data_IF_236210095455
#
_entry.id   IF_236210095455
#
_cell.length_a   1.000
_cell.length_b   1.000
_cell.length_c   1.000
_cell.angle_alpha   90.00
_cell.angle_beta   90.00
_cell.angle_gamma   90.00
#
_symmetry.space_group_name_H-M   'P 1'
#
loop_
_entity.id
_entity.type
_entity.pdbx_description
1 polymer ?
#
# COMPACT_ATOMS: atom_id res chain seq x y z
N UNK A 1 9.82 13.40 -7.06
CA UNK A 1 8.54 13.23 -7.12
C UNK A 1 8.24 12.48 -7.02
N UNK A 2 7.15 12.10 -5.92
CA UNK A 2 6.46 11.35 -5.55
C UNK A 2 5.35 10.81 -6.70
N UNK A 3 5.79 9.28 -7.66
CA UNK A 3 4.58 8.56 -8.41
C UNK A 3 3.64 8.08 -7.85
N UNK A 4 2.39 8.74 -7.71
CA UNK A 4 0.87 8.38 -7.23
C UNK A 4 0.67 6.97 -8.31
N UNK A 5 0.72 5.80 -7.77
CA UNK A 5 0.47 4.57 -8.49
C UNK A 5 -1.42 4.57 -8.48
N UNK A 6 -2.04 4.64 -9.21
CA UNK A 6 -3.33 4.46 -9.34
C UNK A 6 -3.11 2.57 -8.95
N UNK A 7 -4.46 2.58 -7.63
CA UNK A 7 -4.29 1.35 -6.94
C UNK A 7 -5.41 0.90 -7.66
N UNK A 8 -5.67 0.02 -9.05
CA UNK A 8 -6.74 -0.86 -9.29
C UNK A 8 -7.58 -1.38 -8.18
N UNK A 9 -8.83 -1.00 -7.96
CA UNK A 9 -9.54 -1.79 -7.16
C UNK A 9 -10.11 -3.32 -7.73
N UNK A 10 -9.76 -4.14 -7.28
CA UNK A 10 -10.47 -5.31 -8.25
C UNK A 10 -10.92 -6.00 -6.63
N UNK A 11 -11.96 -5.45 -6.15
CA UNK A 11 -12.75 -6.19 -5.02
C UNK A 11 -13.47 -7.51 -5.77
N UNK A 12 -12.71 -8.68 -4.93
CA UNK A 12 -13.59 -9.48 -4.57
C UNK A 12 -14.33 -9.95 -3.39
N UNK A 13 -15.18 -9.62 -3.20
CA UNK A 13 -16.49 -9.63 -2.12
C UNK A 13 -16.21 -11.10 -1.60
N UNK A 14 -15.70 -11.86 -1.00
CA UNK A 14 -15.34 -13.27 -0.23
C UNK A 14 -16.41 -12.81 0.74
N UNK A 15 -17.58 -13.00 0.94
CA UNK A 15 -18.58 -12.78 2.21
C UNK A 15 -18.65 -14.44 2.45
N UNK A 16 -18.15 -14.44 3.73
CA UNK A 16 -18.25 -15.86 4.59
C UNK A 16 -19.01 -15.57 5.85
N UNK A 17 -20.51 -15.63 5.23
CA UNK A 17 -21.32 -15.59 6.59
C UNK A 17 -21.15 -17.28 7.45
N UNK A 18 -20.87 -17.09 8.57
CA UNK A 18 -20.40 -18.09 9.20
C UNK A 18 -21.95 -17.80 10.27
N UNK A 19 -23.62 -18.56 9.80
CA UNK A 19 -24.42 -18.76 10.45
C UNK A 19 -24.53 -19.78 11.46
N UNK A 20 -23.93 -19.65 12.69
CA UNK A 20 -23.77 -20.45 13.74
C UNK A 20 -24.99 -20.47 14.28
N UNK A 21 -26.31 -20.75 14.39
CA UNK A 21 -27.03 -20.81 15.60
C UNK A 21 -26.37 -22.17 16.67
N UNK A 22 -26.12 -21.20 17.72
CA UNK A 22 -25.58 -22.14 18.66
C UNK A 22 -27.13 -21.33 19.74
N UNK A 23 -27.69 -22.27 20.37
CA UNK A 23 -28.88 -22.51 21.16
C UNK A 23 -28.11 -23.20 22.03
N UNK A 24 -27.67 -22.17 23.44
CA UNK A 24 -27.43 -22.52 24.64
C UNK A 24 -28.93 -22.52 25.34
N UNK A 25 -29.52 -23.98 25.78
CA UNK A 25 -30.72 -24.63 26.94
C UNK A 25 -30.09 -24.46 28.04
N UNK A 26 -30.62 -23.21 28.89
CA UNK A 26 -30.10 -23.09 30.22
C UNK A 26 -31.27 -23.61 31.41
N UNK A 27 -31.44 -24.19 31.48
CA UNK A 27 -32.35 -24.62 32.50
C UNK A 27 -32.66 -23.83 33.53
N UNK A 28 -33.05 -22.52 33.85
CA UNK A 28 -33.15 -22.45 35.23
C UNK A 28 -34.61 -22.62 35.79
N UNK A 29 -34.69 -24.17 36.27
CA UNK A 29 -35.64 -24.75 37.27
C UNK A 29 -35.88 -22.92 38.78
N UNK A 30 -36.75 -22.08 38.36
CA UNK A 30 -37.12 -21.25 39.62
C UNK A 30 -38.55 -22.24 40.40
N UNK A 31 -38.36 -22.73 41.36
CA UNK A 31 -39.69 -23.35 41.84
C UNK A 31 -39.70 -21.96 42.82
N UNK A 32 -40.66 -21.32 42.43
CA UNK A 32 -41.55 -20.41 43.08
C UNK A 32 -42.88 -20.78 43.46
N UNK A 33 -43.50 -21.80 42.53
CA UNK A 33 -44.65 -22.25 43.01
C UNK A 33 -44.46 -23.65 42.54
N UNK A 34 -45.19 -25.19 43.21
CA UNK A 34 -45.47 -26.12 43.23
C UNK A 34 -46.53 -26.19 41.50
N UNK A 35 -46.77 -25.24 41.54
CA UNK A 35 -48.02 -25.50 40.19
C UNK A 35 -47.37 -24.73 39.09
N UNK A 36 -46.20 -24.10 38.71
CA UNK A 36 -45.69 -23.36 37.64
C UNK A 36 -44.57 -23.35 37.60
N UNK A 37 -44.09 -23.78 36.44
CA UNK A 37 -42.49 -23.88 35.95
C UNK A 37 -42.34 -22.84 34.41
N UNK A 38 -41.37 -22.45 34.96
CA UNK A 38 -40.57 -21.31 33.85
C UNK A 38 -39.50 -22.30 32.98
N UNK A 39 -39.42 -22.17 31.55
CA UNK A 39 -38.68 -22.31 30.95
C UNK A 39 -37.63 -21.22 30.15
N UNK A 40 -36.67 -21.10 29.96
CA UNK A 40 -36.31 -19.70 29.52
C UNK A 40 -34.73 -20.53 28.18
N UNK A 41 -34.78 -20.19 27.20
CA UNK A 41 -34.23 -20.18 25.97
C UNK A 41 -33.21 -19.04 25.63
N UNK A 42 -32.33 -18.80 25.34
CA UNK A 42 -31.64 -17.51 24.94
C UNK A 42 -31.02 -18.47 23.48
N UNK A 43 -31.32 -17.47 22.11
CA UNK A 43 -31.02 -17.71 21.11
C UNK A 43 -30.32 -16.42 20.07
N UNK A 44 -29.71 -16.34 18.92
CA UNK A 44 -29.24 -15.31 18.15
C UNK A 44 -30.55 -15.30 17.10
N UNK A 45 -30.26 -14.28 16.42
CA UNK A 45 -31.40 -14.14 15.37
C UNK A 45 -30.56 -12.69 14.62
N UNK A 46 -30.98 -12.72 13.02
CA UNK A 46 -30.50 -11.28 12.26
C UNK A 46 -32.15 -10.74 12.46
N UNK A 47 -33.15 -11.05 13.14
CA UNK A 47 -34.44 -10.65 12.88
C UNK A 47 -34.98 -10.66 14.26
N UNK A 48 -35.15 -9.36 14.79
CA UNK A 48 -35.61 -8.78 16.64
C UNK A 48 -36.43 -9.78 16.51
N UNK A 49 -37.78 -9.56 15.64
CA UNK A 49 -38.90 -10.28 15.78
C UNK A 49 -39.23 -11.88 15.55
N UNK A 50 -38.20 -12.38 15.69
CA UNK A 50 -38.32 -13.76 15.82
C UNK A 50 -38.60 -14.85 17.06
N UNK A 51 -39.38 -15.57 16.66
CA UNK A 51 -39.67 -16.16 18.04
C UNK A 51 -39.26 -17.47 17.96
N UNK A 52 -38.83 -18.24 19.19
CA UNK A 52 -38.71 -19.94 19.40
C UNK A 52 -39.99 -20.26 19.66
N UNK A 53 -40.23 -21.31 19.49
CA UNK A 53 -41.45 -22.40 19.24
C UNK A 53 -41.36 -23.45 20.80
N UNK A 54 -42.08 -22.96 22.18
CA UNK A 54 -42.05 -24.17 22.95
C UNK A 54 -42.91 -25.03 22.99
N UNK A 55 -42.37 -26.10 23.45
CA UNK A 55 -43.88 -27.01 23.85
C UNK A 55 -44.99 -26.76 24.25
N UNK A 56 -46.47 -27.01 23.90
CA UNK A 56 -47.36 -26.85 24.32
C UNK A 56 -47.69 -27.61 25.69
N UNK A 57 -46.96 -28.87 25.97
CA UNK A 57 -47.27 -29.43 27.23
C UNK A 57 -46.00 -30.14 27.96
N UNK A 58 -45.37 -29.90 28.82
CA UNK A 58 -44.30 -30.52 29.27
C UNK A 58 -44.84 -31.65 30.37
N UNK A 59 -44.25 -32.51 30.41
CA UNK A 59 -44.46 -34.23 31.03
C UNK A 59 -43.17 -34.32 32.33
N UNK A 60 -43.78 -33.71 33.55
CA UNK A 60 -42.14 -34.13 34.59
C UNK A 60 -42.89 -34.88 35.25
N UNK A 61 -41.95 -35.41 36.16
CA UNK A 61 -42.90 -36.67 37.39
C UNK A 61 -43.79 -36.26 38.30
N UNK A 62 -44.13 -34.86 38.83
CA UNK A 62 -45.23 -34.44 39.35
C UNK A 62 -46.42 -34.17 38.59
N UNK A 63 -46.51 -33.86 37.76
CA UNK A 63 -48.11 -33.95 36.36
C UNK A 63 -47.36 -33.40 35.31
N UNK A 64 -48.38 -33.14 34.55
CA UNK A 64 -48.48 -32.41 33.19
C UNK A 64 -48.67 -30.70 33.31
N UNK A 65 -47.47 -30.12 32.77
CA UNK A 65 -48.11 -28.87 32.41
C UNK A 65 -47.96 -27.93 30.96
N UNK A 66 -48.94 -27.44 31.18
CA UNK A 66 -49.91 -26.64 29.57
C UNK A 66 -49.04 -25.41 29.71
N UNK A 67 -48.63 -25.14 28.59
CA UNK A 67 -47.79 -23.52 28.13
C UNK A 67 -48.78 -22.27 28.21
N UNK A 68 -48.53 -21.80 28.92
CA UNK A 68 -49.77 -20.23 29.54
C UNK A 68 -49.25 -18.93 28.60
N UNK A 69 -47.72 -18.79 28.89
CA UNK A 69 -47.31 -17.66 28.15
C UNK A 69 -45.50 -17.44 28.15
N UNK A 70 -45.79 -16.42 26.52
CA UNK A 70 -44.61 -16.57 26.10
C UNK A 70 -43.85 -15.26 26.19
N UNK A 71 -42.94 -14.79 26.85
CA UNK A 71 -42.15 -13.64 26.70
C UNK A 71 -40.88 -13.61 25.84
N UNK A 72 -40.97 -12.70 25.18
CA UNK A 72 -39.59 -12.58 24.34
C UNK A 72 -38.71 -10.73 24.55
N UNK A 73 -37.27 -11.41 25.29
CA UNK A 73 -36.53 -10.35 25.51
C UNK A 73 -35.19 -10.21 24.66
N UNK A 74 -35.39 -8.76 24.08
CA UNK A 74 -33.97 -8.66 23.53
C UNK A 74 -32.88 -8.21 24.59
N UNK A 75 -31.68 -9.06 24.77
CA UNK A 75 -31.01 -8.83 25.86
C UNK A 75 -29.58 -8.16 25.20
N UNK A 76 -29.12 -8.50 23.93
CA UNK A 76 -27.98 -7.56 23.72
C UNK A 76 -28.66 -7.06 21.64
N UNK A 77 -27.66 -6.04 20.97
CA UNK A 77 -27.49 -6.19 19.91
C UNK A 77 -26.10 -6.02 19.50
N UNK A 78 -25.75 -6.84 18.84
CA UNK A 78 -24.52 -6.73 17.92
C UNK A 78 -24.21 -6.40 16.47
N UNK A 79 -23.74 -5.67 16.07
CA UNK A 79 -23.40 -5.58 14.30
C UNK A 79 -22.48 -6.63 14.04
N UNK A 80 -23.25 -6.90 12.83
CA UNK A 80 -23.15 -7.89 12.01
C UNK A 80 -21.45 -7.81 11.40
N UNK A 81 -19.86 -7.86 11.76
CA UNK A 81 -18.80 -7.87 10.64
C UNK A 81 -18.97 -8.33 9.51
N UNK A 82 -18.22 -7.94 8.42
CA UNK A 82 -17.90 -8.13 6.92
C UNK A 82 -16.84 -8.09 6.96
N UNK A 83 -15.82 -8.87 6.30
CA UNK A 83 -14.07 -8.31 5.76
C UNK A 83 -14.54 -7.92 4.24
N UNK A 84 -13.63 -7.73 4.02
CA UNK A 84 -12.93 -6.94 2.61
C UNK A 84 -11.68 -7.02 2.66
N UNK A 85 -11.26 -7.55 1.85
CA UNK A 85 -9.85 -7.27 1.10
C UNK A 85 -9.29 -6.92 -0.24
N UNK A 86 -7.90 -5.88 -0.18
CA UNK A 86 -7.58 -5.28 -1.15
C UNK A 86 -6.29 -6.15 -1.24
N UNK A 87 -5.91 -6.16 -2.86
CA UNK A 87 -4.57 -6.51 -2.64
C UNK A 87 -4.04 -5.75 -3.60
N UNK A 88 -2.26 -5.75 -2.68
CA UNK A 88 -1.10 -4.91 -3.48
C UNK A 88 -0.35 -5.71 -4.34
N UNK A 89 0.26 -5.66 -5.21
CA UNK A 89 1.14 -6.43 -6.36
C UNK A 89 2.31 -6.05 -6.11
N UNK A 90 2.73 -6.34 -6.61
CA UNK A 90 4.75 -6.70 -7.24
C UNK A 90 5.77 -5.48 -6.14
N UNK A 91 5.38 -6.17 -4.89
CA UNK A 91 6.16 -5.61 -4.21
C UNK A 91 7.50 -6.01 -3.73
N UNK A 92 8.70 -5.41 -3.82
CA UNK A 92 10.04 -5.91 -3.60
C UNK A 92 10.35 -5.77 -2.02
N UNK A 93 9.28 -5.79 -1.25
CA UNK A 93 9.78 -6.39 0.67
C UNK A 93 8.38 -6.60 1.18
N UNK A 94 8.01 -7.24 2.27
CA UNK A 94 6.88 -7.31 2.82
C UNK A 94 7.12 -6.36 3.84
N UNK A 95 6.64 -5.03 3.38
CA UNK A 95 6.62 -3.65 4.40
C UNK A 95 5.66 -2.89 3.75
N UNK A 96 4.74 -3.25 3.05
CA UNK A 96 2.93 -2.62 2.76
C UNK A 96 2.98 -1.64 4.00
N UNK A 97 2.95 -0.14 3.64
CA UNK A 97 2.25 0.87 4.14
C UNK A 97 1.03 0.74 4.09
N UNK A 98 0.05 -0.26 5.15
CA UNK A 98 -1.43 -0.25 4.85
C UNK A 98 -2.06 0.77 6.26
N UNK A 99 -3.41 1.63 5.54
CA UNK A 99 -4.08 2.48 5.75
C UNK A 99 -4.64 1.82 7.41
N UNK A 100 -4.84 2.07 8.00
CA UNK A 100 -5.49 1.20 9.46
C UNK A 100 -6.84 1.47 9.45
N UNK A 101 -7.43 2.70 8.37
CA UNK A 101 -9.07 2.61 8.45
C UNK A 101 -9.02 2.59 7.38
N UNK A 102 -9.70 2.73 5.97
CA UNK A 102 -10.26 2.61 4.63
C UNK A 102 -11.50 2.69 4.34
N UNK A 103 -12.37 3.58 3.85
CA UNK A 103 -13.51 3.57 3.07
C UNK A 103 -14.07 2.37 1.96
N UNK A 104 -14.78 1.48 2.46
CA UNK A 104 -15.83 0.63 1.61
C UNK A 104 -17.05 0.57 1.68
N UNK A 105 -17.83 -0.22 0.74
CA UNK A 105 -19.21 0.00 0.51
C UNK A 105 -19.43 -1.58 0.65
N UNK A 106 -20.45 -1.60 2.29
CA UNK A 106 -20.57 -2.39 2.56
C UNK A 106 -21.94 -3.60 1.92
N UNK A 107 -22.32 -4.70 2.24
CA UNK A 107 -23.34 -5.73 1.19
C UNK A 107 -24.80 -4.53 1.43
N UNK A 108 -25.18 -3.85 1.84
CA UNK A 108 -26.16 -3.04 2.20
C UNK A 108 -25.94 -1.83 1.23
N UNK A 109 -25.11 -1.40 0.43
CA UNK A 109 -24.18 -0.82 -0.33
C UNK A 109 -24.62 1.10 0.48
N UNK A 110 -24.22 0.95 1.56
CA UNK A 110 -23.73 2.08 2.52
C UNK A 110 -21.93 2.37 2.49
N UNK A 111 -21.72 3.60 2.83
CA UNK A 111 -20.54 3.38 3.00
C UNK A 111 -19.97 3.48 4.57
N UNK A 112 -19.14 2.86 4.76
CA UNK A 112 -18.52 2.08 5.86
C UNK A 112 -17.20 2.53 6.11
N UNK A 113 -16.65 3.07 7.17
CA UNK A 113 -15.03 2.35 7.72
C UNK A 113 -14.94 0.73 8.27
N UNK A 114 -14.01 0.58 7.08
CA UNK A 114 -13.49 -0.86 7.49
C UNK A 114 -12.23 -0.31 8.06
N UNK A 115 -11.78 -1.40 9.25
CA UNK A 115 -10.53 -1.29 9.73
C UNK A 115 -9.57 -2.62 9.48
N UNK A 116 -8.29 -2.05 9.38
CA UNK A 116 -7.01 -2.98 9.45
C UNK A 116 -7.36 -4.13 10.05
N UNK A 117 -7.72 -5.54 9.81
CA UNK A 117 -7.72 -6.84 10.91
C UNK A 117 -6.51 -7.63 10.54
N UNK A 118 -5.58 -7.74 9.14
CA UNK A 118 -4.71 -8.54 8.86
C UNK A 118 -4.10 -8.03 7.37
N UNK A 119 -2.93 -8.21 7.94
CA UNK A 119 -1.78 -8.20 6.32
C UNK A 119 -1.50 -9.56 6.21
N UNK A 120 -1.42 -9.92 5.19
CA UNK A 120 -0.61 -11.31 4.47
C UNK A 120 0.13 -11.30 3.45
N UNK A 121 1.52 -11.73 3.66
CA UNK A 121 2.30 -11.83 2.03
C UNK A 121 2.32 -13.09 1.62
N UNK A 122 2.01 -12.92 0.05
CA UNK A 122 2.47 -14.49 -0.97
C UNK A 122 3.90 -13.85 -1.79
N UNK A 123 4.87 -15.04 -2.23
CA UNK A 123 5.53 -14.64 -2.86
C UNK A 123 5.34 -14.71 -4.52
N UNK A 124 6.14 -14.18 -5.23
CA UNK A 124 5.17 -13.90 -6.73
C UNK A 124 6.65 -13.40 -7.42
N UNK A 125 6.39 -13.42 -8.83
CA UNK A 125 7.61 -12.79 -9.34
C UNK A 125 7.38 -11.45 -10.35
N UNK A 126 7.87 -10.62 -9.93
CA UNK A 126 8.03 -9.26 -10.41
C UNK A 126 8.30 -9.59 -12.46
N UNK A 127 7.38 -9.26 -13.33
CA UNK A 127 8.09 -9.49 -14.55
C UNK A 127 7.81 -8.68 -15.66
N UNK A 128 8.21 -8.38 -16.80
CA UNK A 128 7.87 -7.36 -17.85
C UNK A 128 8.67 -5.90 -17.00
N UNK A 129 10.03 -5.97 -16.17
CA UNK A 129 10.10 -4.77 -15.37
C UNK A 129 11.33 -4.15 -16.30
N UNK A 130 11.11 -2.62 -16.46
CA UNK A 130 11.97 -1.71 -17.01
C UNK A 130 12.55 -0.51 -16.03
N UNK A 131 13.48 -0.15 -16.50
CA UNK A 131 14.36 1.04 -15.97
C UNK A 131 15.08 2.14 -17.13
N UNK A 132 14.50 3.23 -16.55
CA UNK A 132 14.79 4.14 -17.29
C UNK A 132 16.76 4.27 -17.29
N UNK A 133 17.24 4.29 -18.03
CA UNK A 133 19.24 4.12 -17.80
C UNK A 133 19.57 5.35 -18.58
N UNK A 134 20.57 6.24 -17.70
CA UNK A 134 20.96 7.03 -18.57
C UNK A 134 22.51 7.32 -17.98
N UNK A 135 23.59 7.90 -18.82
CA UNK A 135 24.81 8.00 -19.14
C UNK A 135 25.26 9.42 -19.89
N UNK A 136 25.94 10.11 -19.25
CA UNK A 136 27.02 11.21 -19.91
C UNK A 136 28.43 10.79 -20.21
N UNK A 137 28.63 11.83 -20.81
CA UNK A 137 30.13 12.11 -21.40
C UNK A 137 30.73 13.53 -21.55
N UNK A 138 31.47 13.60 -21.09
CA UNK A 138 32.32 15.10 -21.02
C UNK A 138 33.76 15.10 -22.18
N UNK A 139 33.78 16.42 -22.52
CA UNK A 139 34.73 16.36 -24.18
C UNK A 139 35.73 16.77 -23.36
N UNK A 140 35.72 17.28 -22.04
CA UNK A 140 36.93 18.54 -21.69
C UNK A 140 36.82 19.44 -22.65
N UNK A 141 37.53 20.47 -22.33
CA UNK A 141 38.33 21.54 -22.82
C UNK A 141 38.60 21.15 -24.09
N UNK A 142 37.89 22.18 -25.57
CA UNK A 142 38.26 21.67 -26.45
C UNK A 142 37.88 22.53 -27.11
N UNK A 143 38.80 23.25 -28.18
CA UNK A 143 38.70 24.63 -29.12
C UNK A 143 37.19 23.98 -30.05
N UNK A 144 36.98 23.59 -30.58
CA UNK A 144 36.05 22.54 -31.46
C UNK A 144 35.40 22.01 -31.26
N UNK A 145 33.68 21.83 -31.64
CA UNK A 145 33.03 20.92 -30.96
C UNK A 145 33.30 19.35 -31.48
N UNK A 146 33.71 18.31 -31.00
CA UNK A 146 34.09 16.98 -31.06
C UNK A 146 32.97 16.26 -31.38
N UNK A 147 33.05 14.95 -32.27
CA UNK A 147 31.74 14.09 -32.61
C UNK A 147 31.49 13.50 -31.53
N UNK A 148 30.29 13.58 -31.29
CA UNK A 148 29.63 12.25 -30.26
C UNK A 148 29.49 10.97 -30.51
N UNK A 149 29.84 10.00 -29.81
CA UNK A 149 29.62 8.52 -30.84
C UNK A 149 28.00 8.96 -30.52
N UNK A 150 27.32 7.97 -31.12
CA UNK A 150 25.96 7.36 -31.48
C UNK A 150 25.61 6.92 -30.97
N UNK A 151 25.93 6.29 -29.62
CA UNK A 151 25.91 5.48 -28.34
C UNK A 151 26.76 4.96 -27.46
N UNK A 152 26.15 4.66 -26.35
CA UNK A 152 27.10 3.91 -25.23
C UNK A 152 26.72 3.26 -24.86
N UNK A 153 27.60 1.72 -24.06
CA UNK A 153 27.60 1.20 -23.63
C UNK A 153 27.71 1.21 -22.22
N UNK A 154 26.66 0.88 -21.37
CA UNK A 154 26.66 0.73 -19.73
C UNK A 154 26.41 -0.77 -18.87
N UNK A 155 26.69 -0.57 -17.78
CA UNK A 155 26.82 -1.71 -17.15
C UNK A 155 25.53 -1.28 -15.94
N UNK A 156 24.13 -1.47 -16.12
CA UNK A 156 22.94 -1.29 -15.11
C UNK A 156 23.32 -2.32 -14.16
N UNK A 157 23.66 -2.03 -12.71
CA UNK A 157 22.97 -3.11 -11.69
C UNK A 157 21.73 -2.85 -11.67
N UNK A 158 20.57 -4.22 -11.38
CA UNK A 158 19.59 -4.26 -10.67
C UNK A 158 19.80 -4.56 -9.23
N UNK A 159 19.47 -3.99 -8.49
CA UNK A 159 19.28 -4.73 -7.27
C UNK A 159 18.42 -5.47 -6.40
N UNK A 160 17.17 -5.35 -7.23
CA UNK A 160 15.80 -6.60 -7.20
C UNK A 160 16.21 -7.60 -7.55
N UNK A 161 17.04 -7.89 -8.57
CA UNK A 161 17.37 -9.41 -9.38
C UNK A 161 18.93 -9.41 -8.83
N UNK A 162 19.31 -8.48 -8.40
CA UNK A 162 21.24 -9.40 -8.27
C UNK A 162 21.89 -9.28 -9.39
N UNK A 163 20.98 -9.01 -10.71
CA UNK A 163 22.03 -8.84 -11.84
C UNK A 163 22.16 -7.71 -12.28
N UNK A 164 23.83 -7.89 -13.10
CA UNK A 164 23.65 -6.70 -14.12
C UNK A 164 23.37 -6.75 -15.42
N UNK A 165 23.10 -5.67 -16.18
CA UNK A 165 22.52 -5.48 -17.00
C UNK A 165 22.92 -4.91 -18.00
N UNK A 166 23.85 -5.23 -18.85
CA UNK A 166 24.30 -4.38 -20.60
C UNK A 166 23.47 -3.74 -21.24
N UNK A 167 23.38 -2.68 -21.01
CA UNK A 167 22.82 -1.62 -22.20
C UNK A 167 23.48 -1.08 -23.13
N UNK A 168 23.02 -0.52 -24.16
CA UNK A 168 23.54 -0.09 -25.44
C UNK A 168 22.72 1.56 -25.48
N UNK A 169 22.98 2.99 -24.73
CA UNK A 169 22.12 3.74 -24.81
C UNK A 169 22.21 4.41 -25.75
N UNK A 170 21.15 5.05 -26.62
CA UNK A 170 21.45 5.85 -28.48
C UNK A 170 21.74 7.41 -27.33
N UNK A 171 22.79 8.18 -28.28
CA UNK A 171 22.54 9.26 -28.31
C UNK A 171 21.49 10.01 -28.08
N UNK A 172 20.90 10.54 -27.20
CA UNK A 172 19.86 11.62 -27.35
C UNK A 172 20.05 13.42 -27.44
N UNK A 173 20.74 13.70 -26.34
CA UNK A 173 21.58 15.15 -26.58
C UNK A 173 23.39 15.24 -26.49
N UNK A 174 23.77 16.38 -27.46
CA UNK A 174 24.86 16.69 -27.12
C UNK A 174 25.22 18.45 -27.64
N UNK A 175 25.66 18.89 -26.59
CA UNK A 175 25.44 20.54 -26.38
C UNK A 175 26.36 20.93 -25.56
N UNK A 176 26.74 22.16 -25.40
CA UNK A 176 28.07 22.77 -24.61
C UNK A 176 27.72 22.96 -23.73
N UNK A 177 28.05 22.24 -22.48
CA UNK A 177 28.07 22.57 -21.22
C UNK A 177 28.54 23.46 -20.27
N UNK A 178 29.93 23.71 -20.69
CA UNK A 178 30.49 25.34 -20.58
C UNK A 178 31.09 26.12 -21.72
N UNK A 179 30.45 27.28 -21.80
CA UNK A 179 30.00 28.48 -22.96
C UNK A 179 31.98 28.46 -23.26
N UNK A 180 32.00 29.04 -24.43
CA UNK A 180 33.37 29.25 -24.79
C UNK A 180 34.18 30.52 -23.89
N UNK A 181 35.58 30.12 -23.83
CA UNK A 181 36.01 30.91 -22.70
C UNK A 181 37.61 30.64 -23.12
N UNK A 182 38.30 31.92 -22.30
CA UNK A 182 40.29 32.09 -22.37
C UNK A 182 40.50 30.63 -21.33
N UNK A 183 40.98 30.06 -21.60
CA UNK A 183 41.67 28.94 -20.37
C UNK A 183 43.37 29.31 -20.20
N UNK A 184 44.20 29.81 -19.09
CA UNK A 184 45.29 30.23 -18.76
C UNK A 184 46.29 28.25 -19.15
N UNK A 185 45.99 27.08 -19.84
CA UNK A 185 46.79 26.36 -20.33
C UNK A 185 47.69 25.92 -21.33
N UNK A 186 48.47 27.48 -21.83
CA UNK A 186 49.43 26.85 -22.92
C UNK A 186 50.30 27.95 -22.55
N UNK A 187 51.61 26.94 -22.36
CA UNK A 187 52.89 27.17 -21.98
C UNK A 187 54.14 26.84 -23.12
N UNK A 188 54.99 27.26 -23.48
CA UNK A 188 55.33 27.10 -24.66
C UNK A 188 57.02 27.56 -24.15
N UNK A 189 57.97 26.46 -24.10
CA UNK A 189 59.27 26.68 -24.19
C UNK A 189 59.86 27.47 -25.64
N UNK A 190 60.40 28.22 -25.54
CA UNK A 190 61.21 28.91 -26.51
C UNK A 190 62.69 29.49 -26.55
N UNK A 191 63.56 28.78 -27.68
CA UNK A 191 65.12 29.32 -27.64
C UNK A 191 65.22 30.41 -28.71
N UNK A 192 65.51 31.35 -28.05
CA UNK A 192 65.94 32.68 -29.15
C UNK A 192 67.24 32.89 -29.29
N UNK A 193 67.73 32.90 -30.61
CA UNK A 193 69.23 33.39 -30.78
C UNK A 193 69.11 34.73 -30.71
N UNK A 194 70.23 35.03 -29.62
CA UNK A 194 70.78 36.40 -29.93
C UNK A 194 72.08 36.96 -31.03
N UNK A 195 71.40 37.18 -31.83
CA UNK A 195 72.50 38.19 -32.54
C UNK A 195 72.92 39.45 -32.37
N UNK A 196 72.68 40.08 -31.99
CA UNK A 196 72.93 41.29 -30.89
C UNK A 196 72.72 41.66 -29.50
N UNK A 197 72.92 42.50 -28.81
CA UNK A 197 72.61 42.89 -27.69
C UNK A 197 71.88 44.01 -27.69
N UNK A 198 71.15 44.33 -29.31
CA UNK A 198 69.93 45.13 -29.77
C UNK A 198 68.80 44.85 -29.72
N UNK A 199 68.71 43.44 -30.23
CA UNK A 199 67.35 42.98 -31.12
C UNK A 199 67.71 41.26 -31.18
N UNK A 200 66.86 41.07 -31.47
CA UNK A 200 66.68 39.03 -31.80
C UNK A 200 65.83 39.28 -33.13
N UNK A 201 65.79 38.09 -33.95
CA UNK A 201 64.58 37.84 -34.81
C UNK A 201 63.40 36.77 -34.40
N UNK A 202 62.42 37.52 -34.77
CA UNK A 202 61.19 36.77 -34.17
C UNK A 202 60.13 36.74 -35.77
N UNK A 203 59.96 35.35 -36.15
CA UNK A 203 59.56 35.50 -37.78
C UNK A 203 59.82 36.44 -38.68
N UNK A 204 60.94 37.07 -38.86
CA UNK A 204 62.22 37.85 -39.32
C UNK A 204 61.30 38.94 -39.25
N UNK A 205 60.97 39.63 -38.68
CA UNK A 205 60.64 40.49 -37.50
C UNK A 205 61.61 41.05 -37.07
N UNK A 206 62.54 42.26 -36.52
CA UNK A 206 63.43 42.61 -35.69
C UNK A 206 62.88 42.79 -34.61
N UNK A 207 63.04 42.30 -33.52
CA UNK A 207 62.37 42.65 -31.99
C UNK A 207 63.59 43.22 -30.89
N UNK A 208 63.45 44.47 -30.50
CA UNK A 208 63.96 45.23 -29.62
C UNK A 208 64.36 44.31 -28.57
N UNK A 209 66.08 43.85 -27.98
CA UNK A 209 66.41 43.38 -27.07
C UNK A 209 66.41 43.99 -25.97
N UNK A 210 65.91 42.66 -25.28
CA UNK A 210 65.61 43.49 -23.03
C UNK A 210 65.90 42.62 -22.67
N UNK A 211 66.97 42.55 -21.61
CA UNK A 211 67.61 41.97 -20.67
C UNK A 211 67.10 41.13 -19.41
N UNK A 212 65.46 41.98 -19.30
CA UNK A 212 64.73 41.96 -17.72
C UNK A 212 63.54 41.51 -18.45
N UNK A 213 63.21 41.37 -19.81
CA UNK A 213 61.83 41.06 -20.52
C UNK A 213 61.87 40.79 -21.86
N UNK A 214 61.48 39.96 -22.64
CA UNK A 214 61.01 39.64 -24.05
C UNK A 214 60.06 40.81 -24.87
N UNK A 215 60.48 41.80 -25.53
CA UNK A 215 59.35 42.69 -25.67
C UNK A 215 58.49 41.93 -26.74
N UNK A 216 57.26 42.15 -25.88
CA UNK A 216 55.95 41.30 -26.10
C UNK A 216 54.53 42.11 -27.06
N UNK A 217 54.43 43.13 -26.41
CA UNK A 217 53.08 43.87 -27.06
C UNK A 217 53.73 44.34 -28.53
N UNK A 218 52.97 44.01 -29.78
CA UNK A 218 52.84 44.16 -30.75
C UNK A 218 53.25 42.85 -31.45
N UNK A 219 53.77 41.39 -31.05
CA UNK A 219 54.58 40.46 -31.56
C UNK A 219 53.78 38.91 -31.17
N UNK A 220 52.23 39.30 -30.23
CA UNK A 220 52.02 38.28 -30.09
C UNK A 220 51.31 37.31 -31.23
N UNK A 221 50.84 38.12 -32.38
CA UNK A 221 50.51 37.03 -33.22
C UNK A 221 51.83 36.42 -33.85
N UNK A 222 53.32 36.92 -34.22
CA UNK A 222 54.25 36.54 -34.61
C UNK A 222 54.65 35.01 -34.01
N UNK A 223 54.52 35.49 -32.90
CA UNK A 223 54.66 34.36 -31.71
C UNK A 223 54.16 33.09 -31.85
N UNK A 224 52.35 33.38 -32.33
CA UNK A 224 51.45 32.39 -32.85
C UNK A 224 51.70 31.64 -34.06
N UNK A 225 52.38 32.65 -34.65
CA UNK A 225 52.20 31.89 -36.39
C UNK A 225 53.99 31.20 -36.75
N UNK A 226 55.00 31.70 -35.60
CA UNK A 226 56.06 30.48 -35.24
C UNK A 226 55.42 29.51 -34.94
N UNK A 227 54.78 29.38 -33.92
CA UNK A 227 54.41 28.36 -33.44
C UNK A 227 53.08 27.69 -34.21
N UNK A 228 52.52 28.44 -35.28
CA UNK A 228 51.77 27.83 -36.13
C UNK A 228 50.13 27.45 -34.92
N UNK A 229 50.11 28.46 -34.37
CA UNK A 229 48.82 28.29 -32.95
C UNK A 229 47.90 29.40 -33.91
N UNK A 230 46.62 29.42 -34.30
CA UNK A 230 45.75 30.01 -34.75
C UNK A 230 45.43 31.20 -34.22
N UNK A 231 45.37 32.65 -33.99
CA UNK A 231 44.58 33.77 -33.37
C UNK A 231 43.12 33.34 -32.92
N UNK A 232 42.76 32.83 -33.49
CA UNK A 232 41.10 32.93 -33.28
C UNK A 232 40.88 32.03 -32.31
N UNK A 233 41.89 30.88 -31.78
CA UNK A 233 41.82 30.23 -31.19
C UNK A 233 42.75 30.48 -29.86
N UNK A 234 43.71 31.04 -30.19
CA UNK A 234 44.77 30.78 -28.77
C UNK A 234 45.20 32.50 -28.89
N UNK A 235 46.04 33.09 -27.54
CA UNK A 235 46.28 34.28 -27.11
C UNK A 235 47.48 34.04 -26.68
N UNK A 236 48.72 35.09 -26.24
CA UNK A 236 49.80 34.66 -26.11
C UNK A 236 49.65 36.10 -24.77
N UNK A 237 49.72 35.38 -23.92
CA UNK A 237 49.64 36.98 -22.43
C UNK A 237 50.86 36.91 -21.79
N UNK A 238 51.77 36.31 -21.82
CA UNK A 238 53.32 36.96 -21.42
C UNK A 238 54.44 36.21 -21.89
N UNK A 239 55.38 36.57 -22.10
CA UNK A 239 56.61 36.42 -22.62
C UNK A 239 58.37 36.00 -21.87
N UNK A 240 58.60 35.52 -20.64
CA UNK A 240 59.85 35.58 -19.98
C UNK A 240 60.95 34.72 -19.91
N UNK A 241 62.29 35.64 -20.08
CA UNK A 241 63.53 34.85 -20.25
C UNK A 241 63.74 34.14 -18.81
N UNK A 242 63.82 32.53 -19.33
CA UNK A 242 64.43 31.75 -18.07
C UNK A 242 65.47 31.18 -17.92
N UNK A 243 66.56 31.84 -18.28
CA UNK A 243 68.07 31.85 -18.15
C UNK A 243 68.70 33.15 -18.57
N UNK A 244 69.46 32.61 -18.26
CA UNK A 244 70.87 33.76 -18.46
C UNK A 244 71.31 33.60 -20.46
N UNK A 245 71.92 34.44 -21.10
CA UNK A 245 72.20 33.70 -22.44
C UNK A 245 73.78 32.80 -22.35
N UNK A 246 73.62 32.06 -23.03
CA UNK A 246 74.61 31.13 -23.22
C UNK A 246 75.33 30.47 -24.59
N UNK A 247 76.56 30.06 -24.73
CA UNK A 247 76.25 29.63 -26.21
C UNK A 247 77.19 28.37 -26.38
N UNK A 248 76.22 28.04 -27.69
CA UNK A 248 76.15 26.83 -28.29
C UNK A 248 76.96 26.48 -29.71
N UNK A 249 77.72 25.76 -29.72
CA UNK A 249 78.10 25.75 -31.58
C UNK A 249 78.85 27.55 -32.03
N UNK A 250 79.74 27.80 -31.15
CA UNK A 250 79.53 29.37 -31.59
C UNK A 250 78.53 30.71 -31.89
N UNK A 251 76.98 30.12 -31.23
CA UNK A 251 76.01 30.83 -31.21
C UNK A 251 75.33 31.14 -30.07
N UNK A 252 75.09 32.20 -29.92
CA UNK A 252 74.41 32.74 -28.45
C UNK A 252 73.25 32.71 -28.47
N UNK A 253 72.17 31.92 -27.26
CA UNK A 253 70.96 31.33 -27.24
C UNK A 253 70.78 32.21 -25.81
N UNK A 254 68.98 32.51 -26.12
CA UNK A 254 68.73 32.38 -24.44
C UNK A 254 67.49 31.93 -24.18
N UNK A 255 67.04 31.50 -23.40
CA UNK A 255 65.59 30.92 -23.25
C UNK A 255 65.14 31.45 -22.90
N UNK A 256 63.54 31.37 -23.06
CA UNK A 256 62.31 31.93 -22.53
C UNK A 256 60.83 31.36 -22.78
N UNK A 257 60.00 31.41 -22.54
CA UNK A 257 58.92 31.10 -21.95
C UNK A 257 57.62 31.74 -22.33
N UNK A 258 56.66 31.82 -23.12
CA UNK A 258 56.07 32.17 -23.42
C UNK A 258 54.77 31.65 -23.18
N UNK A 259 54.02 32.41 -22.50
CA UNK A 259 52.40 32.31 -21.79
C UNK A 259 51.46 32.58 -22.69
N UNK A 260 49.97 31.74 -22.52
CA UNK A 260 49.07 32.18 -22.99
C UNK A 260 47.81 31.20 -22.35
N UNK A 261 46.62 31.75 -23.80
CA UNK A 261 45.52 31.15 -23.25
C UNK A 261 45.12 30.32 -24.42
N UNK A 262 43.79 29.37 -24.66
CA UNK A 262 43.49 28.86 -25.69
C UNK A 262 41.84 29.10 -25.35
N UNK A 263 41.00 29.61 -26.41
CA UNK A 263 39.35 29.70 -26.16
C UNK A 263 39.29 28.14 -26.28
N UNK A 264 38.14 27.51 -25.14
CA UNK A 264 37.67 26.73 -25.33
C UNK A 264 36.28 26.07 -24.66
N UNK A 265 35.70 25.48 -25.22
CA UNK A 265 34.42 25.01 -24.65
C UNK A 265 34.11 23.58 -24.09
N UNK A 266 33.34 22.87 -23.22
CA UNK A 266 33.10 22.18 -22.59
C UNK A 266 31.53 21.30 -23.52
N UNK A 267 31.82 19.92 -23.70
CA UNK A 267 30.58 19.12 -24.50
C UNK A 267 30.58 18.43 -23.66
N UNK A 268 28.77 17.95 -23.49
CA UNK A 268 28.46 16.94 -22.74
C UNK A 268 27.52 16.08 -23.71
N UNK A 269 27.80 14.77 -24.31
CA UNK A 269 26.74 13.90 -25.19
C UNK A 269 26.09 13.50 -23.71
N UNK A 270 24.70 13.16 -24.04
CA UNK A 270 23.67 12.75 -23.19
C UNK A 270 23.33 11.31 -23.60
N UNK A 271 23.00 10.20 -23.08
CA UNK A 271 22.77 8.93 -23.63
C UNK A 271 21.71 8.79 -22.52
N UNK A 272 20.14 7.90 -23.09
CA UNK A 272 19.60 7.13 -22.31
C UNK A 272 18.54 6.18 -23.43
N UNK A 273 18.00 5.28 -22.46
CA UNK A 273 16.79 4.31 -22.67
C UNK A 273 16.15 3.82 -21.91
N UNK A 274 15.04 3.60 -22.23
CA UNK A 274 14.31 2.41 -21.41
C UNK A 274 14.95 1.05 -21.71
N UNK A 275 15.72 0.49 -20.26
CA UNK A 275 16.01 -0.99 -20.44
C UNK A 275 15.32 -1.80 -20.17
N UNK A 276 14.95 -3.21 -20.69
CA UNK A 276 14.31 -4.42 -19.99
C UNK A 276 15.07 -5.34 -19.05
N UNK A 277 14.56 -4.97 -17.50
CA UNK A 277 14.84 -5.79 -16.45
C UNK A 277 14.76 -7.48 -16.47
N UNK A 278 15.46 -8.11 -15.61
CA UNK A 278 15.38 -9.41 -15.34
C UNK A 278 14.30 -9.31 -14.80
N UNK A 279 13.27 -10.58 -14.77
CA UNK A 279 12.96 -11.07 -13.45
C UNK A 279 13.52 -10.79 -12.27
N UNK A 280 12.31 -10.80 -10.94
CA UNK A 280 13.37 -10.17 -9.46
C UNK A 280 11.56 -11.03 -8.70
N UNK A 281 12.50 -11.64 -7.69
CA UNK A 281 11.41 -12.36 -6.81
C UNK A 281 11.10 -10.79 -5.98
N UNK A 282 10.04 -11.29 -5.91
CA UNK A 282 8.79 -10.02 -4.87
C UNK A 282 7.57 -10.69 -4.38
N UNK A 283 6.83 -9.79 -3.62
CA UNK A 283 5.48 -10.05 -2.94
C UNK A 283 4.18 -9.83 -3.76
N UNK A 284 3.36 -10.32 -3.01
CA UNK A 284 1.73 -9.40 -2.81
C UNK A 284 1.36 -9.30 -1.48
N UNK A 285 0.45 -8.40 -1.56
CA UNK A 285 0.00 -7.98 -0.31
C UNK A 285 -1.37 -8.67 -0.52
N UNK A 286 -1.73 -9.08 1.10
CA UNK A 286 -3.11 -9.09 0.87
C UNK A 286 -3.56 -8.25 2.52
N UNK A 287 -4.14 -7.36 2.26
CA UNK A 287 -4.77 -6.45 3.07
C UNK A 287 -6.08 -6.69 3.75
N UNK A 288 -7.06 -7.49 5.22
CA UNK A 288 -8.06 -8.14 5.36
C UNK A 288 -8.76 -6.72 6.33
N UNK A 289 -9.69 -6.27 5.39
CA UNK A 289 -10.15 -4.97 6.55
C UNK A 289 -11.66 -5.22 7.16
N UNK A 290 -12.05 -5.73 8.49
CA UNK A 290 -13.49 -5.76 9.22
C UNK A 290 -14.05 -4.70 9.05
N UNK A 291 -15.02 -4.53 8.40
CA UNK A 291 -16.37 -3.78 8.26
C UNK A 291 -18.00 -3.81 9.02
N UNK A 292 -18.24 -3.26 9.12
CA UNK A 292 -19.93 -3.44 9.73
C UNK A 292 -20.87 -3.54 8.47
N UNK A 293 -21.46 -4.89 8.28
CA UNK A 293 -22.04 -5.21 7.12
C UNK A 293 -23.59 -4.63 7.22
N UNK A 294 -23.66 -3.59 8.29
CA UNK A 294 -24.82 -3.03 8.18
C UNK A 294 -25.89 -3.92 8.98
N UNK A 295 -25.84 -4.95 8.92
CA UNK A 295 -26.68 -6.08 9.41
C UNK A 295 -26.61 -5.93 11.46
N UNK A 296 -27.98 -6.36 12.13
CA UNK A 296 -27.81 -6.44 13.54
C UNK A 296 -27.78 -7.74 13.83
N UNK A 297 -27.33 -8.40 14.76
CA UNK A 297 -27.46 -9.56 15.37
C UNK A 297 -28.14 -9.37 16.84
N UNK A 298 -29.48 -9.98 16.85
CA UNK A 298 -30.16 -9.65 18.22
C UNK A 298 -29.95 -11.35 18.93
N UNK A 299 -29.68 -11.30 20.24
CA UNK A 299 -29.43 -12.39 21.16
C UNK A 299 -30.62 -12.02 22.14
N UNK A 300 -31.41 -12.86 21.58
CA UNK A 300 -33.16 -13.45 22.22
C UNK A 300 -33.29 -13.77 23.19
N UNK A 301 -33.93 -13.28 24.63
CA UNK A 301 -33.99 -14.65 25.71
C UNK A 301 -35.93 -14.25 25.95
N UNK A 302 -36.24 -15.95 25.25
CA UNK A 302 -37.29 -16.35 25.45
C UNK A 302 -38.04 -17.00 26.71
N UNK A 303 -38.95 -16.69 27.35
CA UNK A 303 -39.35 -17.08 28.63
C UNK A 303 -40.56 -17.88 28.65
N UNK A 304 -41.13 -18.87 28.55
CA UNK A 304 -42.15 -20.18 28.41
C UNK A 304 -42.69 -20.33 30.13
N UNK A 305 -43.57 -19.79 30.33
CA UNK A 305 -44.76 -20.46 31.55
C UNK A 305 -45.43 -21.19 31.49
N UNK A 306 -45.47 -22.77 32.31
CA UNK A 306 -46.41 -23.43 32.66
C UNK A 306 -47.03 -23.66 33.59
N UNK A 307 -48.31 -23.69 33.91
CA UNK A 307 -48.92 -23.80 34.34
C UNK A 307 -49.58 -25.83 34.52
N UNK A 308 -49.62 -26.17 36.06
CA UNK A 308 -49.69 -27.89 36.41
C UNK A 308 -51.59 -27.66 36.05
N UNK A 309 -51.44 -28.69 35.41
CA UNK A 309 -53.19 -28.94 35.04
C UNK A 309 -53.91 -29.14 36.23
N UNK A 310 -55.12 -29.11 37.22
CA UNK A 310 -55.45 -29.19 37.51
C UNK A 310 -56.02 -30.74 37.37
N UNK A 311 -55.60 -31.70 37.91
CA UNK A 311 -56.19 -33.20 37.61
C UNK A 311 -57.38 -32.80 38.47
N UNK A 312 -59.07 -32.87 37.98
CA UNK A 312 -59.63 -32.50 38.98
C UNK A 312 -60.00 -34.28 39.44
N UNK A 313 -59.90 -34.69 40.56
CA UNK A 313 -59.98 -36.00 41.05
C UNK A 313 -61.28 -36.71 40.19
N UNK A 314 -61.03 -37.73 39.27
CA UNK A 314 -62.35 -38.27 39.27
C UNK A 314 -63.18 -38.65 39.70
N UNK A 315 -62.85 -39.01 41.16
CA UNK A 315 -63.45 -39.69 42.56
C UNK A 315 -64.40 -38.29 42.86
N UNK A 316 -64.20 -37.20 42.71
CA UNK A 316 -64.98 -35.77 43.03
C UNK A 316 -66.38 -35.69 42.24
N UNK A 317 -66.25 -36.68 40.57
CA UNK A 317 -67.47 -36.28 39.97
C UNK A 317 -67.61 -37.22 40.12
N UNK A 318 -67.32 -38.00 39.73
CA UNK A 318 -68.11 -39.69 40.54
C UNK A 318 -69.19 -39.79 41.61
N UNK A 319 -68.76 -39.47 42.78
CA UNK A 319 -69.04 -39.11 44.02
C UNK A 319 -70.27 -38.06 43.83
N UNK A 320 -69.66 -36.90 43.49
CA UNK A 320 -71.31 -36.28 43.12
C UNK A 320 -72.21 -36.09 42.19
N UNK A 321 -71.70 -36.86 40.88
CA UNK A 321 -72.87 -37.40 39.94
C UNK A 321 -73.38 -38.61 40.76
N UNK A 322 -73.16 -39.30 41.30
CA UNK A 322 -73.42 -40.62 42.20
C UNK A 322 -74.59 -39.98 43.11
N UNK A 323 -73.99 -39.36 44.44
CA UNK A 323 -74.44 -38.23 44.98
C UNK A 323 -76.55 -37.49 44.32
N UNK A 324 -75.80 -37.13 43.29
CA UNK A 324 -77.43 -36.49 42.83
C UNK A 324 -78.00 -37.77 41.92
N UNK A 325 -77.81 -38.93 41.69
CA UNK A 325 -78.64 -40.17 41.09
C UNK A 325 -79.55 -40.48 42.06
N UNK A 326 -78.61 -40.81 43.27
CA UNK A 326 -79.05 -41.04 44.71
C UNK A 326 -80.36 -40.19 45.23
N UNK A 327 -80.04 -38.71 45.17
CA UNK A 327 -80.91 -38.14 45.79
C UNK A 327 -82.39 -38.08 44.80
N UNK A 328 -82.35 -37.78 43.13
CA UNK A 328 -83.33 -38.07 42.44
C UNK A 328 -84.38 -39.67 43.10
N UNK A 329 -83.18 -40.38 42.88
CA UNK A 329 -84.28 -41.58 43.02
C UNK A 329 -84.89 -41.75 44.26
N UNK A 330 -84.68 -41.26 45.53
CA UNK A 330 -85.05 -40.89 47.08
C UNK A 330 -86.46 -40.06 46.41
N UNK A 331 -86.03 -38.99 45.97
CA UNK A 331 -87.81 -38.24 45.23
C UNK A 331 -88.37 -39.05 44.76
N UNK A 332 -87.99 -39.80 43.50
CA UNK A 332 -89.05 -40.50 43.23
C UNK A 332 -89.41 -41.44 44.03
N UNK A 333 -88.92 -42.25 45.48
CA UNK A 333 -89.16 -43.40 45.81
C UNK A 333 -90.35 -42.73 46.84
N UNK A 334 -90.25 -41.30 47.05
CA UNK A 334 -91.18 -40.49 47.86
C UNK A 334 -92.29 -40.30 47.30
N UNK A 335 -91.75 -39.74 46.32
CA UNK A 335 -93.39 -39.64 44.99
C UNK A 335 -94.22 -40.42 45.38
N UNK A 336 -93.45 -41.96 44.70
CA UNK A 336 -94.24 -43.13 44.48
C UNK A 336 -95.02 -43.08 45.92
N UNK A 337 -94.67 -43.22 47.02
CA UNK A 337 -95.06 -43.87 47.97
C UNK A 337 -96.59 -42.80 48.56
N UNK A 338 -95.84 -41.60 48.18
CA UNK A 338 -97.48 -40.29 48.11
C UNK A 338 -98.20 -41.01 47.56
N UNK A 339 -98.36 -41.43 46.04
CA UNK A 339 -98.69 -41.43 45.26
C UNK A 339 -99.70 -42.73 45.76
N UNK A 340 -99.09 -43.96 46.19
CA UNK A 340 -99.90 -45.17 46.70
C UNK A 340 -100.39 -45.11 47.83
N UNK A 341 -100.01 -43.91 48.89
CA UNK A 341 -100.62 -43.56 50.44
C UNK A 341 -102.26 -42.88 49.32
N UNK A 342 -102.29 -42.23 48.91
CA UNK A 342 -103.43 -41.49 47.99
C UNK A 342 -104.30 -42.34 47.68
N UNK A 343 -103.92 -43.38 47.04
CA UNK A 343 -105.10 -44.35 46.12
C UNK A 343 -105.46 -45.17 47.29
N UNK A 344 -104.66 -45.81 48.16
CA UNK A 344 -105.17 -46.31 49.65
C UNK A 344 -106.24 -45.31 50.16
N UNK A 345 -106.55 -44.48 50.41
CA UNK A 345 -107.82 -43.59 50.66
C UNK A 345 -108.85 -43.71 49.89
N UNK A 346 -108.98 -44.02 48.85
CA UNK A 346 -110.16 -44.03 47.87
C UNK A 346 -110.86 -45.49 47.67
N UNK A 347 -110.24 -46.37 48.57
CA UNK A 347 -111.23 -47.35 48.53
C UNK A 347 -111.49 -47.92 49.79
#
# INVERSE_FOLDING_TARGET
>A
MKKIIPILLSGMIAASLLIGCSSAVTEENNTANENQITETVEYTSLKEDETHVFDEELIKDNGTYTLKDVTYETVAETPVMETQTVEIKDLYEQNVQAQQEESFINTKGQEVLGKLSDVSYSDTIITNRTAEVESTTQSGYVISQPAAANSKTVNYADEPSGQTVTAVLPLTDFRVTVPYHWEPDVTVPMRVEVYDSTFYMLNSRYVPYNDEKPALAGYEADILNVLNLPEASYRITDFVWTGDVYTENAVQYRNAVATGERYVAEYTAYYSDTVALPDAAGYNAQLTYSLDSGDTEYTIKATAVYEKEESFPVVTVVITVVSILVGIIAIVLILFLIAKKRKNKEN
#
